data_IF_691878312676
#
_entry.id   IF_691878312676
#
_cell.length_a   1.000
_cell.length_b   1.000
_cell.length_c   1.000
_cell.angle_alpha   90.00
_cell.angle_beta   90.00
_cell.angle_gamma   90.00
#
_symmetry.space_group_name_H-M   'P 1'
#
loop_
_entity.id
_entity.type
_entity.pdbx_description
1 polymer ?
#
# COMPACT_ATOMS: atom_id res chain seq x y z
N UNK A 1 16.59 -4.70 -6.74
CA UNK A 1 15.07 -4.43 -6.38
C UNK A 1 14.37 -6.01 -6.64
N UNK A 2 14.20 -6.32 -7.82
CA UNK A 2 13.99 -7.64 -7.97
C UNK A 2 14.15 -9.04 -7.37
N UNK A 3 15.28 -9.29 -6.95
CA UNK A 3 16.17 -10.10 -5.89
C UNK A 3 15.28 -9.89 -4.41
N UNK A 4 15.28 -8.68 -4.41
CA UNK A 4 14.48 -8.57 -2.84
C UNK A 4 13.49 -8.73 -2.65
N UNK A 5 12.77 -8.09 -3.61
CA UNK A 5 11.09 -8.29 -3.80
C UNK A 5 10.88 -10.06 -4.42
N UNK A 6 11.42 -10.65 -4.69
CA UNK A 6 11.38 -12.59 -5.13
C UNK A 6 11.20 -12.57 -3.46
N UNK A 7 12.46 -12.41 -3.05
CA UNK A 7 13.48 -13.06 -2.08
C UNK A 7 11.86 -12.83 -0.70
N UNK A 8 11.52 -11.61 -0.46
CA UNK A 8 10.40 -11.34 -0.16
C UNK A 8 8.89 -12.17 0.08
N UNK A 9 8.68 -12.46 -1.37
CA UNK A 9 7.13 -13.31 -2.36
C UNK A 9 7.32 -14.99 -1.66
N UNK A 10 8.85 -15.09 -1.73
CA UNK A 10 9.57 -16.64 -1.00
C UNK A 10 9.84 -16.91 0.21
N UNK A 11 9.58 -15.89 1.36
CA UNK A 11 9.89 -15.76 2.82
C UNK A 11 8.29 -16.25 3.51
N UNK A 12 8.57 -16.71 4.95
CA UNK A 12 7.34 -16.98 5.87
C UNK A 12 6.82 -15.77 5.92
N UNK A 13 7.44 -14.72 6.18
CA UNK A 13 6.88 -13.39 7.05
C UNK A 13 7.92 -12.00 6.31
N UNK A 14 7.92 -11.25 6.28
CA UNK A 14 8.82 -10.08 5.73
C UNK A 14 8.28 -8.73 5.28
N UNK A 15 9.03 -7.55 5.23
CA UNK A 15 9.01 -6.21 5.13
C UNK A 15 9.67 -6.00 4.14
N UNK A 16 9.64 -5.02 2.80
CA UNK A 16 10.31 -4.62 1.66
C UNK A 16 9.84 -3.45 1.74
N UNK A 17 10.51 -2.48 2.13
CA UNK A 17 10.57 -1.07 1.89
C UNK A 17 10.54 -0.59 -0.21
N UNK A 18 9.72 -0.29 -0.39
CA UNK A 18 9.48 0.28 -2.19
C UNK A 18 10.18 1.42 -2.22
N UNK A 19 9.89 2.84 -1.09
CA UNK A 19 10.38 4.37 -1.35
C UNK A 19 9.65 4.41 -0.49
N UNK A 20 9.96 5.97 -0.38
CA UNK A 20 9.41 6.71 1.11
C UNK A 20 8.22 6.75 1.65
N UNK A 21 7.30 6.49 0.79
CA UNK A 21 5.84 6.44 1.52
C UNK A 21 5.33 5.04 1.66
N UNK A 22 5.95 4.08 1.00
CA UNK A 22 5.59 2.51 0.44
C UNK A 22 6.27 1.07 1.32
N UNK A 23 5.77 0.28 1.03
CA UNK A 23 6.02 -0.66 1.91
C UNK A 23 5.07 -1.90 1.79
N UNK A 24 5.99 -3.09 0.87
CA UNK A 24 5.33 -4.22 0.81
C UNK A 24 5.46 -5.06 2.25
N UNK A 25 4.85 -5.95 2.34
CA UNK A 25 4.48 -6.64 4.04
C UNK A 25 3.45 -8.11 3.28
N UNK A 26 4.85 -9.19 3.78
CA UNK A 26 3.81 -10.66 3.49
C UNK A 26 4.09 -11.18 4.64
N UNK A 27 2.67 -12.26 4.70
CA UNK A 27 2.89 -13.29 5.96
C UNK A 27 2.04 -14.45 5.67
N UNK A 28 2.42 -15.65 5.55
CA UNK A 28 2.32 -16.75 5.07
C UNK A 28 1.49 -17.31 6.45
N UNK A 29 1.42 -16.95 7.93
CA UNK A 29 0.44 -17.40 9.01
C UNK A 29 -0.02 -16.65 9.00
N UNK A 30 -1.69 -16.61 9.88
CA UNK A 30 -2.36 -15.61 10.46
C UNK A 30 -2.23 -15.22 12.03
N UNK A 31 -2.82 -14.36 12.85
CA UNK A 31 -2.46 -14.05 13.88
C UNK A 31 -3.05 -15.48 14.63
N UNK A 32 -3.42 -16.81 13.71
CA UNK A 32 -4.25 -18.04 14.50
C UNK A 32 -2.88 -18.99 14.72
N UNK A 33 -2.13 -18.66 13.63
CA UNK A 33 -1.25 -19.53 12.85
C UNK A 33 -1.49 -20.82 11.91
N UNK A 34 -2.80 -19.83 11.25
CA UNK A 34 -3.28 -20.82 10.30
C UNK A 34 -2.46 -20.67 8.62
N UNK A 35 -2.32 -21.12 8.39
CA UNK A 35 -1.43 -21.16 6.36
C UNK A 35 -2.33 -20.08 5.65
N UNK A 36 -1.84 -19.18 5.85
CA UNK A 36 -2.21 -17.84 4.63
C UNK A 36 -1.55 -17.34 3.28
N UNK A 37 -2.09 -16.78 2.10
CA UNK A 37 -1.37 -16.35 1.06
C UNK A 37 -1.49 -14.91 1.31
N UNK A 38 -1.09 -14.06 2.28
CA UNK A 38 -0.98 -12.53 2.11
C UNK A 38 0.11 -11.79 1.74
N UNK A 39 0.27 -10.64 0.84
CA UNK A 39 1.17 -9.80 0.07
C UNK A 39 0.07 -8.83 0.43
N UNK A 40 1.27 -7.64 0.70
CA UNK A 40 0.24 -6.32 1.11
C UNK A 40 1.23 -5.18 0.81
N UNK A 41 0.71 -3.91 0.24
CA UNK A 41 1.29 -2.53 0.10
C UNK A 41 0.62 -1.77 1.05
N UNK A 42 1.59 -1.38 1.98
CA UNK A 42 1.16 -0.59 2.98
C UNK A 42 1.68 0.56 2.54
N UNK A 43 1.00 1.93 2.97
CA UNK A 43 1.35 3.24 3.00
C UNK A 43 2.21 4.63 4.36
N UNK A 44 2.71 5.45 3.99
CA UNK A 44 2.40 5.98 5.27
C UNK A 44 1.60 7.26 5.46
N UNK A 45 0.90 7.10 6.33
CA UNK A 45 0.05 8.47 6.60
C UNK A 45 0.23 9.50 5.80
N UNK A 46 -0.64 10.14 5.01
CA UNK A 46 -0.04 11.32 4.32
C UNK A 46 -1.93 12.22 4.54
N UNK A 47 -1.40 13.30 5.02
CA UNK A 47 -2.66 14.75 5.25
C UNK A 47 -4.23 13.37 5.49
N UNK A 48 -4.32 13.29 6.93
CA UNK A 48 -4.85 12.68 7.47
C UNK A 48 -5.61 11.13 6.80
N UNK A 49 -4.78 10.83 5.53
CA UNK A 49 -5.85 9.93 4.72
C UNK A 49 -4.86 8.55 5.31
N UNK A 50 -5.53 7.45 6.45
CA UNK A 50 -4.98 6.44 6.96
C UNK A 50 -5.48 5.44 5.59
N UNK A 51 -4.81 4.26 5.76
CA UNK A 51 -4.86 2.43 5.31
C UNK A 51 -5.70 2.14 5.08
N UNK A 52 -7.30 2.67 5.37
CA UNK A 52 -8.30 1.77 5.30
C UNK A 52 -9.24 1.91 4.04
N UNK A 53 -9.10 3.28 3.29
CA UNK A 53 -9.78 3.25 1.98
C UNK A 53 -9.62 2.51 0.90
N UNK A 54 -7.89 1.60 0.73
CA UNK A 54 -7.91 1.45 -0.44
C UNK A 54 -7.81 -0.37 -0.35
N UNK A 55 -8.02 -1.46 -1.22
CA UNK A 55 -7.65 -2.72 -1.38
C UNK A 55 -6.17 -2.28 -1.77
N UNK A 56 -5.27 -3.01 -0.40
CA UNK A 56 -3.85 -2.95 -0.52
C UNK A 56 -3.47 -4.82 -0.94
N UNK A 57 -4.09 -5.65 -0.94
CA UNK A 57 -3.75 -6.85 -1.27
C UNK A 57 -2.80 -7.03 -2.84
N UNK A 58 -1.93 -7.81 -3.08
CA UNK A 58 -0.95 -8.16 -4.66
C UNK A 58 -1.55 -9.92 -4.17
N UNK A 59 -2.14 -9.55 -5.62
CA UNK A 59 -2.10 -11.17 -5.67
C UNK A 59 -1.35 -11.96 -6.87
N UNK A 60 -0.26 -10.98 -7.72
CA UNK A 60 0.69 -11.45 -8.41
C UNK A 60 1.53 -12.08 -7.46
N UNK A 61 2.47 -13.22 -8.06
CA UNK A 61 3.44 -13.76 -7.41
C UNK A 61 4.77 -13.92 -8.30
N UNK A 62 4.49 -13.50 -9.45
CA UNK A 62 5.77 -13.23 -10.76
C UNK A 62 6.01 -11.38 -10.31
N UNK A 63 7.50 -10.92 -10.64
CA UNK A 63 8.19 -9.95 -10.46
C UNK A 63 7.26 -8.58 -10.96
N UNK A 64 6.83 -8.73 -12.46
CA UNK A 64 6.44 -7.75 -13.15
C UNK A 64 4.84 -7.19 -13.07
N UNK A 65 3.82 -8.66 -12.63
CA UNK A 65 2.83 -8.59 -12.15
C UNK A 65 2.61 -7.76 -11.26
N UNK A 66 3.53 -8.08 -9.59
CA UNK A 66 3.64 -7.96 -8.42
C UNK A 66 3.61 -6.03 -8.60
N UNK A 67 4.76 -5.76 -9.45
CA UNK A 67 4.97 -4.42 -9.79
C UNK A 67 4.11 -3.34 -10.34
N UNK A 68 3.31 -4.11 -11.30
CA UNK A 68 2.18 -3.62 -12.10
C UNK A 68 0.91 -3.60 -10.81
N UNK A 69 0.78 -4.17 -9.42
CA UNK A 69 -0.31 -3.89 -9.15
C UNK A 69 -0.28 -2.88 -8.15
N UNK A 70 1.29 -2.84 -7.48
CA UNK A 70 1.90 -1.49 -6.85
C UNK A 70 1.94 -0.34 -7.19
N UNK A 71 1.97 -0.28 -8.43
CA UNK A 71 1.42 0.94 -9.50
C UNK A 71 0.25 1.37 -9.46
N UNK A 72 -0.63 0.28 -9.90
CA UNK A 72 -2.24 0.91 -9.52
C UNK A 72 -2.95 0.90 -7.92
N UNK A 73 -2.35 0.12 -7.10
CA UNK A 73 -2.45 0.72 -5.84
C UNK A 73 -1.92 2.04 -5.08
N UNK A 74 -0.72 2.59 -5.76
CA UNK A 74 -0.16 3.51 -5.20
C UNK A 74 -0.69 4.66 -6.30
N UNK A 75 -1.24 4.71 -7.20
CA UNK A 75 -2.16 5.79 -7.79
C UNK A 75 -3.32 6.19 -7.30
N UNK A 76 -4.12 5.40 -7.09
CA UNK A 76 -5.70 4.65 -6.61
C UNK A 76 -5.20 5.76 -5.09
N UNK A 77 -4.70 5.46 -4.28
CA UNK A 77 -3.63 6.21 -3.06
C UNK A 77 -3.27 7.49 -2.88
N UNK A 78 -2.80 7.75 -3.84
CA UNK A 78 -2.54 9.34 -4.55
C UNK A 78 -3.03 10.20 -5.11
N UNK A 79 -4.63 9.36 -5.82
CA UNK A 79 -5.53 10.00 -6.48
C UNK A 79 -6.74 10.42 -5.07
N UNK A 80 -6.88 9.29 -3.84
CA UNK A 80 -7.41 9.79 -2.38
C UNK A 80 -6.82 10.81 -1.65
N UNK A 81 -5.35 10.82 -1.50
CA UNK A 81 -4.59 12.20 -0.98
C UNK A 81 -4.96 13.46 -1.54
N UNK A 82 -4.95 13.11 -2.74
CA UNK A 82 -4.91 14.74 -3.71
C UNK A 82 -6.98 15.00 -3.57
N UNK A 83 -7.74 14.17 -3.77
CA UNK A 83 -8.93 14.07 -3.50
C UNK A 83 -9.42 14.55 -2.05
N UNK A 84 -8.22 14.72 -0.73
CA UNK A 84 -8.60 14.31 0.31
C UNK A 84 -8.24 16.06 0.75
N UNK A 85 -6.77 16.47 0.33
CA UNK A 85 -6.40 17.51 0.35
C UNK A 85 -7.46 18.43 -0.42
N UNK A 86 -7.91 18.09 -1.77
CA UNK A 86 -8.75 19.47 -2.81
C UNK A 86 -9.74 20.14 -1.58
N UNK A 87 -10.23 19.13 -1.03
CA UNK A 87 -12.01 19.01 0.00
C UNK A 87 -11.22 20.29 1.20
N UNK A 88 -10.10 19.82 1.91
CA UNK A 88 -9.51 20.38 2.96
C UNK A 88 -9.22 21.80 3.18
N UNK A 89 -8.92 22.24 1.37
CA UNK A 89 -8.75 23.25 0.79
C UNK A 89 -9.56 23.90 0.69
N UNK A 90 -10.64 23.51 0.42
CA UNK A 90 -11.86 23.82 -0.51
C UNK A 90 -13.01 24.47 1.24
N UNK A 91 -12.59 23.46 2.31
CA UNK A 91 -13.42 23.93 3.73
C UNK A 91 -12.66 25.22 4.23
N UNK A 92 -11.67 25.39 3.75
CA UNK A 92 -10.41 26.39 5.08
C UNK A 92 -10.76 27.83 4.02
N UNK A 93 -10.81 27.88 2.47
CA UNK A 93 -12.13 28.32 1.93
C UNK A 93 -12.93 28.88 1.83
N UNK A 94 -14.44 27.97 2.62
CA UNK A 94 -15.49 28.15 2.95
C UNK A 94 -15.52 28.90 4.50
N UNK A 95 -14.89 28.38 5.41
CA UNK A 95 -14.51 29.32 6.71
C UNK A 95 -14.11 30.69 6.63
N UNK A 96 -13.72 31.34 5.53
CA UNK A 96 -13.55 32.47 5.75
C UNK A 96 -14.20 33.73 4.60
N UNK A 97 -15.29 33.72 4.91
CA UNK A 97 -16.46 34.17 4.27
C UNK A 97 -17.53 34.27 5.65
#
# INVERSE_FOLDING_TARGET
MKKEIMKLVKSEEGTFRLNNISTLRRWSKDGLGNPVDKLVLDFESINHVCFGICDTEIHARDYDGIIAECQEITTRFLDEVARSLKNDMRAGYRNKM
#
